data_IF_892524185119
#
_entry.id   IF_892524185119
#
_cell.length_a   1.000
_cell.length_b   1.000
_cell.length_c   1.000
_cell.angle_alpha   90.00
_cell.angle_beta   90.00
_cell.angle_gamma   90.00
#
_symmetry.space_group_name_H-M   'P 1'
#
loop_
_entity.id
_entity.type
_entity.pdbx_description
1 polymer ?
#
# COMPACT_ATOMS: atom_id res chain seq x y z
N UNK A 1 -4.46 1.39 -8.64
CA UNK A 1 -5.33 1.39 -7.70
C UNK A 1 -6.98 1.87 -7.62
N UNK A 2 -7.91 1.10 -7.25
CA UNK A 2 -9.24 1.42 -7.72
C UNK A 2 -9.97 1.85 -6.99
N UNK A 3 -9.32 2.95 -5.61
CA UNK A 3 -10.23 3.33 -4.99
C UNK A 3 -11.30 3.23 -4.42
N UNK A 4 -11.29 2.09 -3.72
CA UNK A 4 -12.18 1.21 -2.65
C UNK A 4 -11.46 1.18 -1.36
N UNK A 5 -12.10 1.92 -0.23
CA UNK A 5 -11.63 1.75 1.15
C UNK A 5 -11.56 0.63 1.76
N UNK A 6 -10.20 0.20 2.14
CA UNK A 6 -9.58 -0.81 3.13
C UNK A 6 -10.05 -1.34 4.55
N UNK A 7 -10.15 -1.96 5.01
CA UNK A 7 -9.81 -2.24 6.60
C UNK A 7 -9.04 -3.47 6.50
N UNK A 8 -8.44 -2.93 6.99
CA UNK A 8 -6.82 -4.34 7.31
C UNK A 8 -6.23 -4.62 8.85
N UNK A 9 -5.18 -5.24 9.00
CA UNK A 9 -4.74 -5.73 10.13
C UNK A 9 -3.45 -4.72 10.49
N UNK A 10 -3.20 -4.46 11.67
CA UNK A 10 -1.67 -3.82 11.68
C UNK A 10 -0.80 -4.72 11.35
N UNK A 11 -0.71 -5.53 11.35
CA UNK A 11 0.49 -6.82 10.68
C UNK A 11 -0.06 -6.34 9.10
N UNK A 12 -0.54 -6.60 8.30
CA UNK A 12 -0.70 -6.38 6.73
C UNK A 12 -0.43 -4.84 7.01
N UNK A 13 -0.34 -3.82 7.32
CA UNK A 13 0.11 -2.56 7.48
C UNK A 13 1.86 -2.39 7.76
N UNK A 14 2.15 -3.06 8.70
CA UNK A 14 3.52 -2.90 9.10
C UNK A 14 4.68 -2.15 8.19
N UNK A 15 4.53 -2.71 7.11
CA UNK A 15 5.50 -2.61 6.47
C UNK A 15 5.38 -1.29 5.31
N UNK A 16 4.09 -0.76 5.23
CA UNK A 16 3.62 0.40 4.57
C UNK A 16 3.64 1.74 5.33
N UNK A 17 3.49 2.61 4.81
CA UNK A 17 3.92 4.10 5.17
C UNK A 17 2.56 5.02 5.40
N UNK A 18 1.51 4.04 5.41
CA UNK A 18 0.08 4.19 5.93
C UNK A 18 -0.32 4.83 7.56
N UNK A 19 -1.36 5.90 7.05
CA UNK A 19 -1.86 6.37 8.59
C UNK A 19 -3.39 5.54 8.53
N UNK A 20 -4.09 4.86 9.88
CA UNK A 20 -5.02 4.37 10.37
C UNK A 20 -6.28 5.64 9.99
N UNK A 21 -7.17 5.99 9.95
CA UNK A 21 -8.23 7.03 9.83
C UNK A 21 -7.96 7.87 8.71
N UNK A 22 -6.88 7.61 8.08
CA UNK A 22 -6.01 8.76 6.81
C UNK A 22 -6.80 7.87 5.89
N UNK A 23 -5.60 7.10 5.53
CA UNK A 23 -5.56 6.34 4.45
C UNK A 23 -6.37 4.94 4.01
N UNK A 24 -6.30 4.38 5.21
CA UNK A 24 -7.48 3.03 6.35
C UNK A 24 -7.56 3.04 7.21
N UNK A 25 -8.70 2.13 7.34
CA UNK A 25 -9.38 1.65 8.60
C UNK A 25 -8.35 0.35 9.04
N UNK A 26 -7.83 0.12 10.51
CA UNK A 26 -7.18 -1.08 10.96
C UNK A 26 -8.46 -1.67 12.04
N UNK A 27 -7.86 -3.18 12.01
CA UNK A 27 -9.07 -3.58 13.17
C UNK A 27 -7.97 -4.94 13.37
N UNK A 28 -8.38 -5.12 14.35
CA UNK A 28 -7.01 -5.95 15.11
C UNK A 28 -8.10 -7.60 15.68
N UNK A 29 -9.61 -7.51 15.67
CA UNK A 29 -9.76 -8.73 15.63
C UNK A 29 -11.14 -8.69 14.91
N UNK A 30 -12.28 -9.55 14.41
CA UNK A 30 -12.97 -10.16 13.79
C UNK A 30 -14.23 -8.98 14.48
N UNK A 31 -14.43 -8.74 15.54
CA UNK A 31 -15.55 -7.65 15.98
C UNK A 31 -14.92 -6.84 15.42
N UNK A 32 -13.98 -5.85 15.48
CA UNK A 32 -13.39 -4.63 15.16
C UNK A 32 -13.38 -4.16 13.59
N UNK A 33 -13.51 -5.68 12.83
CA UNK A 33 -13.39 -5.88 11.39
C UNK A 33 -14.67 -5.26 11.06
N UNK A 34 -15.94 -6.17 11.82
CA UNK A 34 -17.21 -5.79 11.39
C UNK A 34 -17.93 -4.24 11.28
N UNK A 35 -17.03 -4.12 12.83
CA UNK A 35 -17.53 -2.17 12.94
C UNK A 35 -16.98 -1.49 12.05
N UNK A 36 -15.78 -1.85 11.98
CA UNK A 36 -15.32 -1.14 10.89
C UNK A 36 -15.60 -0.96 9.53
N UNK A 37 -15.86 -2.20 9.13
CA UNK A 37 -16.70 -2.46 7.91
C UNK A 37 -18.38 -1.91 7.45
N UNK A 38 -18.94 -2.03 8.89
CA UNK A 38 -20.18 -1.12 8.88
C UNK A 38 -19.94 0.11 8.85
N UNK A 39 -19.31 0.55 9.57
CA UNK A 39 -18.78 2.18 9.50
C UNK A 39 -18.87 3.10 8.03
N UNK A 40 -18.06 2.09 6.96
CA UNK A 40 -17.57 2.25 5.80
C UNK A 40 -19.29 2.28 4.75
N UNK A 41 -19.78 1.14 5.39
CA UNK A 41 -21.22 1.26 4.57
C UNK A 41 -21.68 1.71 5.00
N UNK A 42 -22.29 2.82 6.41
CA UNK A 42 -23.15 3.86 7.04
C UNK A 42 -23.03 5.04 6.50
N UNK A 43 -21.11 5.38 6.40
CA UNK A 43 -20.61 6.69 5.97
C UNK A 43 -20.29 6.86 4.64
N UNK A 44 -20.71 7.20 3.71
CA UNK A 44 -20.65 7.11 1.72
C UNK A 44 -19.36 8.29 2.05
N UNK A 45 -19.42 9.21 3.26
CA UNK A 45 -18.27 10.49 2.99
C UNK A 45 -17.12 9.82 3.53
N UNK A 46 -16.83 8.99 4.40
CA UNK A 46 -15.46 8.43 4.87
C UNK A 46 -15.12 7.51 4.18
N UNK A 47 -16.30 6.52 2.93
CA UNK A 47 -15.76 5.51 2.44
C UNK A 47 -15.00 6.15 1.29
N UNK A 48 -16.08 7.09 0.70
CA UNK A 48 -15.13 7.92 -0.21
C UNK A 48 -13.90 8.94 0.10
N UNK A 49 -13.57 9.40 1.21
CA UNK A 49 -12.68 10.08 1.38
C UNK A 49 -11.16 9.18 2.05
N UNK A 50 -11.61 7.79 2.25
CA UNK A 50 -10.19 6.80 2.64
C UNK A 50 -10.24 6.36 1.19
N UNK A 51 -11.15 6.09 0.48
CA UNK A 51 -10.89 5.07 -1.02
C UNK A 51 -9.81 5.79 -1.66
N UNK A 52 -10.07 7.49 -2.42
CA UNK A 52 -9.64 8.65 -2.45
C UNK A 52 -8.08 8.77 -1.95
N UNK A 53 -8.05 8.43 -0.47
CA UNK A 53 -6.39 8.77 0.06
C UNK A 53 -5.72 7.45 0.13
N UNK A 54 -6.42 6.37 0.21
CA UNK A 54 -5.57 5.44 -0.13
C UNK A 54 -4.81 4.57 -1.81
N UNK A 55 -5.83 5.40 -2.69
CA UNK A 55 -5.45 5.80 -4.11
C UNK A 55 -4.15 6.57 -4.02
N UNK A 56 -4.23 7.57 -3.72
CA UNK A 56 -2.78 8.55 -3.95
C UNK A 56 -1.93 8.30 -2.93
N UNK A 57 -1.62 7.30 -1.91
CA UNK A 57 -1.20 6.60 -0.87
C UNK A 57 -0.42 5.58 -2.14
N UNK A 58 -1.18 5.01 -3.03
CA UNK A 58 -0.38 3.60 -4.19
C UNK A 58 -0.18 4.73 -5.05
N UNK A 59 -0.30 5.46 -5.48
CA UNK A 59 0.39 6.82 -6.56
C UNK A 59 1.37 7.42 -6.23
N UNK A 60 1.82 7.24 -4.72
CA UNK A 60 2.88 8.12 -4.52
C UNK A 60 3.72 6.97 -4.04
N UNK A 61 3.69 6.04 -3.84
CA UNK A 61 4.44 4.74 -3.32
C UNK A 61 4.54 3.61 -3.59
N UNK A 62 4.20 3.46 -4.43
CA UNK A 62 3.79 1.86 -5.30
C UNK A 62 3.27 2.05 -6.61
N UNK A 63 4.05 2.92 -7.35
CA UNK A 63 4.03 3.37 -8.52
C UNK A 63 4.94 2.41 -9.62
N UNK A 64 4.31 1.60 -10.42
CA UNK A 64 5.17 0.95 -10.83
C UNK A 64 6.04 0.60 -11.88
N UNK A 65 5.90 1.63 -12.83
CA UNK A 65 6.62 2.27 -13.44
C UNK A 65 8.06 2.75 -12.74
N UNK A 66 8.21 3.72 -11.59
CA UNK A 66 9.01 3.68 -10.62
C UNK A 66 9.82 2.75 -9.83
N UNK A 67 8.84 1.87 -9.61
CA UNK A 67 9.69 0.58 -9.23
C UNK A 67 10.18 -0.19 -10.71
N UNK A 68 9.66 -0.38 -11.39
CA UNK A 68 10.29 -1.58 -12.87
C UNK A 68 11.78 -0.91 -13.24
N UNK A 69 11.37 0.98 -13.54
CA UNK A 69 12.97 1.45 -13.85
C UNK A 69 14.18 1.36 -12.60
N UNK A 70 13.94 1.18 -11.52
CA UNK A 70 14.81 1.26 -10.40
C UNK A 70 15.26 -0.19 -10.55
N UNK A 71 14.26 -1.15 -10.67
CA UNK A 71 14.78 -2.59 -10.54
C UNK A 71 15.55 -2.89 -11.98
N UNK A 72 15.58 -2.34 -13.57
CA UNK A 72 16.39 -2.31 -14.55
C UNK A 72 17.67 -1.86 -14.46
N UNK A 73 17.60 -0.18 -13.40
CA UNK A 73 18.97 -0.03 -13.23
C UNK A 73 20.16 -0.87 -12.32
N UNK A 74 19.16 -1.15 -11.56
CA UNK A 74 20.03 -2.40 -10.97
C UNK A 74 20.50 -3.40 -11.39
N UNK A 75 19.84 -3.82 -12.10
CA UNK A 75 20.41 -5.09 -13.35
C UNK A 75 21.19 -4.62 -14.18
N UNK A 76 20.93 -3.39 -14.98
CA UNK A 76 22.09 -3.07 -15.80
C UNK A 76 23.59 -2.45 -14.99
N UNK A 77 23.44 -2.32 -13.64
CA UNK A 77 24.21 -1.98 -12.80
C UNK A 77 25.36 -3.62 -12.37
N UNK A 78 24.69 -4.48 -12.54
CA UNK A 78 24.93 -5.47 -11.98
C UNK A 78 25.80 -6.33 -13.31
N UNK A 79 25.06 -5.84 -14.27
CA UNK A 79 25.78 -6.61 -15.98
C UNK A 79 26.89 -6.10 -16.40
N UNK A 80 27.08 -4.89 -15.88
CA UNK A 80 28.22 -3.73 -15.90
C UNK A 80 29.57 -3.92 -15.05
N UNK A 81 29.06 -4.67 -13.96
CA UNK A 81 30.04 -4.83 -12.98
C UNK A 81 31.13 -6.16 -13.49
N UNK A 82 32.52 -5.99 -13.34
CA UNK A 82 33.55 -7.15 -13.69
C UNK A 82 33.08 -8.40 -13.44
N UNK A 83 32.92 -9.52 -13.56
CA UNK A 83 32.60 -10.71 -12.98
C UNK A 83 33.84 -11.01 -12.04
N UNK A 84 33.16 -10.93 -10.62
CA UNK A 84 33.81 -10.86 -9.69
C UNK A 84 33.79 -12.24 -8.84
N UNK A 85 33.13 -13.13 -9.50
CA UNK A 85 32.90 -14.57 -9.00
C UNK A 85 33.66 -15.56 -9.66
N UNK A 86 34.67 -15.38 -10.41
CA UNK A 86 35.87 -16.17 -11.06
C UNK A 86 36.81 -16.46 -10.41
N UNK A 87 36.86 -17.40 -9.55
CA UNK A 87 38.16 -17.69 -8.69
C UNK A 87 37.88 -19.17 -7.77
#
# INVERSE_FOLDING_TARGET
ACGTPVVATPQACSALQVQAERDLLMAASAEEFARQVLRLLDDDALAARLGAAGRRYVEQHHDWNVVAARLEDIYAACLAAPDVLRD
#
